data_IF_421990659324
#
_entry.id   IF_421990659324
#
_cell.length_a   1.000
_cell.length_b   1.000
_cell.length_c   1.000
_cell.angle_alpha   90.00
_cell.angle_beta   90.00
_cell.angle_gamma   90.00
#
_symmetry.space_group_name_H-M   'P 1'
#
loop_
_entity.id
_entity.type
_entity.pdbx_description
1 polymer ?
#
# COMPACT_ATOMS: atom_id res chain seq x y z
N UNK A 1 -0.46 -38.65 -36.35
CA UNK A 1 -1.33 -37.68 -35.63
C UNK A 1 -2.72 -38.14 -35.45
N UNK A 2 -2.88 -38.64 -34.17
CA UNK A 2 -4.96 -38.57 -34.02
C UNK A 2 -5.59 -37.17 -33.67
N UNK A 3 -5.98 -36.82 -34.66
CA UNK A 3 -7.02 -35.38 -34.48
C UNK A 3 -7.74 -35.15 -33.55
N UNK A 4 -7.98 -34.28 -32.66
CA UNK A 4 -8.95 -34.06 -31.04
C UNK A 4 -9.86 -33.84 -31.73
N UNK A 5 -11.05 -34.41 -31.56
CA UNK A 5 -12.64 -34.10 -31.80
C UNK A 5 -12.88 -32.57 -31.02
N UNK A 6 -13.56 -31.54 -32.08
CA UNK A 6 -13.94 -30.35 -32.04
C UNK A 6 -14.82 -30.05 -30.81
N UNK A 7 -15.73 -30.85 -30.17
CA UNK A 7 -16.12 -31.10 -29.01
C UNK A 7 -15.24 -31.30 -27.90
N UNK A 8 -14.00 -31.33 -27.85
CA UNK A 8 -12.96 -31.46 -26.46
C UNK A 8 -12.14 -30.08 -26.69
N UNK A 9 -12.51 -29.42 -28.12
CA UNK A 9 -12.16 -28.22 -27.89
C UNK A 9 -13.26 -26.90 -27.15
N UNK A 10 -14.14 -27.25 -27.42
CA UNK A 10 -14.78 -26.47 -26.66
C UNK A 10 -14.92 -26.73 -25.69
N UNK A 11 -15.07 -28.23 -24.59
CA UNK A 11 -14.82 -28.21 -23.36
C UNK A 11 -13.89 -27.69 -22.54
N UNK A 12 -12.08 -27.39 -23.02
CA UNK A 12 -11.30 -26.99 -22.56
C UNK A 12 -11.25 -25.44 -22.95
N UNK A 13 -11.88 -24.76 -23.44
CA UNK A 13 -12.61 -23.22 -23.98
C UNK A 13 -13.41 -23.09 -22.47
N UNK A 14 -14.29 -23.51 -22.18
CA UNK A 14 -15.27 -23.42 -21.57
C UNK A 14 -14.67 -23.80 -19.99
N UNK A 15 -13.95 -24.48 -19.56
CA UNK A 15 -13.14 -24.49 -18.32
C UNK A 15 -12.10 -23.42 -17.88
N UNK A 16 -11.52 -22.83 -19.15
CA UNK A 16 -10.79 -21.86 -19.33
C UNK A 16 -11.91 -20.85 -18.97
N UNK A 17 -13.08 -20.21 -19.15
CA UNK A 17 -13.59 -19.50 -19.12
C UNK A 17 -14.05 -19.02 -17.84
N UNK A 18 -14.53 -20.11 -16.94
CA UNK A 18 -15.12 -20.46 -15.75
C UNK A 18 -14.14 -20.41 -14.92
N UNK A 19 -12.51 -21.07 -15.23
CA UNK A 19 -11.46 -20.48 -13.92
C UNK A 19 -11.29 -18.93 -13.90
N UNK A 20 -11.33 -18.40 -15.07
CA UNK A 20 -11.13 -16.68 -15.35
C UNK A 20 -12.32 -15.38 -14.50
N UNK A 21 -13.64 -16.63 -14.05
CA UNK A 21 -14.55 -15.85 -13.11
C UNK A 21 -14.21 -15.39 -11.36
N UNK A 22 -13.15 -16.13 -11.55
CA UNK A 22 -12.38 -16.25 -9.55
C UNK A 22 -11.72 -15.12 -9.62
N UNK A 23 -11.99 -14.23 -8.39
CA UNK A 23 -10.86 -13.28 -7.70
C UNK A 23 -11.06 -11.55 -7.37
N UNK A 24 -12.29 -11.08 -8.03
CA UNK A 24 -12.80 -10.02 -7.13
C UNK A 24 -13.42 -10.65 -5.95
N UNK A 25 -12.23 -10.22 -4.32
CA UNK A 25 -12.60 -10.63 -3.40
C UNK A 25 -12.91 -9.12 -3.32
N UNK A 26 -14.59 -8.82 -2.30
CA UNK A 26 -14.30 -7.25 -2.15
C UNK A 26 -14.22 -7.32 -0.47
N UNK A 27 -12.94 -7.02 -0.52
CA UNK A 27 -12.34 -6.35 0.98
C UNK A 27 -13.02 -5.60 1.85
N UNK A 28 -13.97 -5.03 1.32
CA UNK A 28 -14.68 -3.85 2.27
C UNK A 28 -15.32 -4.51 3.62
N UNK A 29 -15.14 -4.05 4.57
CA UNK A 29 -15.12 -4.94 6.08
C UNK A 29 -16.64 -4.97 6.08
N UNK A 30 -17.18 -6.02 6.03
CA UNK A 30 -18.73 -6.37 6.65
C UNK A 30 -19.21 -5.68 7.65
N UNK A 31 -18.57 -5.57 8.64
CA UNK A 31 -18.36 -4.56 9.84
C UNK A 31 -17.61 -3.63 10.45
N UNK A 32 -18.02 -2.49 10.64
CA UNK A 32 -17.56 -1.50 11.58
C UNK A 32 -16.03 -2.31 12.13
N UNK A 33 -16.43 -2.91 13.19
CA UNK A 33 -15.64 -4.04 14.43
C UNK A 33 -14.66 -4.21 14.00
N UNK A 34 -14.60 -4.28 12.49
CA UNK A 34 -13.53 -5.08 11.50
C UNK A 34 -12.42 -4.17 11.26
N UNK A 35 -12.96 -2.75 11.12
CA UNK A 35 -11.77 -1.46 11.16
C UNK A 35 -10.81 -1.64 12.34
N UNK A 36 -9.48 -1.53 11.59
CA UNK A 36 -8.47 -1.02 13.13
C UNK A 36 -8.83 0.81 13.74
N UNK A 37 -8.51 0.38 15.24
CA UNK A 37 -8.78 2.31 15.31
C UNK A 37 -8.12 3.04 14.63
N UNK A 38 -8.70 4.07 15.06
CA UNK A 38 -8.58 5.31 14.32
C UNK A 38 -7.35 5.74 14.80
N UNK A 39 -6.07 6.46 13.90
CA UNK A 39 -5.27 7.05 14.50
C UNK A 39 -5.87 8.24 15.44
N UNK A 40 -4.86 8.83 16.49
CA UNK A 40 -5.01 10.03 16.90
C UNK A 40 -3.76 10.76 16.76
N UNK A 41 -4.09 11.57 15.21
CA UNK A 41 -3.65 12.21 15.03
C UNK A 41 -2.66 13.66 15.77
N UNK A 42 -3.27 13.60 16.73
CA UNK A 42 -2.47 14.83 17.55
C UNK A 42 -0.99 14.17 18.31
N UNK A 43 -0.48 13.10 18.20
CA UNK A 43 -0.10 12.03 18.38
C UNK A 43 1.11 12.24 17.25
N UNK A 44 2.69 12.47 17.77
CA UNK A 44 3.81 11.94 16.83
C UNK A 44 3.68 10.24 16.33
N UNK A 45 3.79 9.40 17.03
CA UNK A 45 3.55 8.13 16.83
C UNK A 45 2.56 7.82 15.99
N UNK A 46 1.67 8.50 15.98
CA UNK A 46 0.10 7.86 14.70
C UNK A 46 0.83 8.27 13.23
N UNK A 47 2.04 8.71 13.01
CA UNK A 47 2.80 9.02 11.90
C UNK A 47 4.14 8.80 11.76
N UNK A 48 3.70 8.55 9.99
CA UNK A 48 5.35 7.53 9.48
C UNK A 48 6.25 8.73 9.38
N UNK A 49 6.03 9.99 9.03
CA UNK A 49 6.84 11.35 8.66
C UNK A 49 6.38 12.16 9.34
N UNK A 50 7.86 13.27 9.99
CA UNK A 50 6.77 14.49 10.25
C UNK A 50 7.94 15.58 9.76
N UNK A 51 7.65 16.82 9.27
CA UNK A 51 8.37 17.83 9.20
C UNK A 51 9.89 18.34 9.75
N UNK A 52 9.35 18.05 11.19
CA UNK A 52 10.67 18.55 12.29
C UNK A 52 10.84 16.86 12.65
N UNK A 53 11.12 15.86 12.49
CA UNK A 53 11.85 14.56 12.78
C UNK A 53 12.50 14.18 11.60
N UNK A 54 13.60 13.61 12.22
CA UNK A 54 14.68 12.86 11.48
C UNK A 54 13.89 11.16 11.18
N UNK A 55 13.24 10.79 9.92
CA UNK A 55 12.62 9.86 9.35
C UNK A 55 13.00 8.98 8.58
N UNK A 56 12.24 8.31 7.48
CA UNK A 56 12.89 7.38 6.74
C UNK A 56 12.89 8.40 5.20
N UNK A 57 11.64 9.52 6.12
CA UNK A 57 11.94 10.49 4.50
C UNK A 57 12.59 11.63 4.14
N UNK A 58 13.56 11.26 5.26
CA UNK A 58 14.95 12.59 5.07
C UNK A 58 16.25 11.82 4.38
N UNK A 59 15.68 10.93 3.87
CA UNK A 59 16.74 9.55 2.73
C UNK A 59 16.95 10.48 1.54
N UNK A 60 17.93 11.14 1.48
CA UNK A 60 18.44 12.20 0.44
C UNK A 60 19.57 10.94 -0.51
N UNK A 61 20.04 10.72 -2.12
CA UNK A 61 21.02 10.46 -2.91
C UNK A 61 22.33 11.41 -2.05
N UNK A 62 23.42 10.64 -2.28
CA UNK A 62 24.59 10.80 -1.74
C UNK A 62 25.33 12.44 -2.45
N UNK A 63 24.51 12.99 -3.39
CA UNK A 63 25.09 14.38 -3.40
C UNK A 63 23.85 15.29 -3.90
N UNK A 64 22.73 15.02 -2.77
CA UNK A 64 21.83 15.52 -2.68
C UNK A 64 21.72 17.08 -1.30
N UNK A 65 21.88 17.96 -1.45
CA UNK A 65 21.48 19.02 -0.33
C UNK A 65 20.17 18.76 0.51
N UNK A 66 19.87 18.59 1.60
CA UNK A 66 18.45 18.79 2.43
C UNK A 66 17.78 19.91 2.16
N UNK A 67 16.83 20.31 1.80
CA UNK A 67 15.55 21.81 1.93
C UNK A 67 15.11 21.33 3.53
N UNK A 68 15.24 22.87 4.26
CA UNK A 68 14.92 23.24 5.02
C UNK A 68 12.97 22.80 5.18
N UNK A 69 12.24 22.51 6.00
CA UNK A 69 10.87 21.93 6.16
C UNK A 69 10.33 23.45 6.34
N UNK A 70 10.90 24.43 6.91
CA UNK A 70 10.44 25.86 7.30
C UNK A 70 10.99 26.38 6.12
N UNK A 71 11.03 26.00 4.75
CA UNK A 71 11.07 26.53 3.84
C UNK A 71 10.89 26.56 2.94
N UNK A 72 9.44 25.34 2.94
CA UNK A 72 8.72 24.91 2.20
C UNK A 72 7.15 25.84 2.37
N UNK A 73 6.82 26.48 1.23
CA UNK A 73 5.74 27.54 1.12
C UNK A 73 4.17 26.95 1.59
N UNK A 74 3.84 25.32 0.89
CA UNK A 74 2.82 24.67 1.25
C UNK A 74 2.99 23.50 2.14
N UNK A 75 1.86 23.12 2.79
CA UNK A 75 1.70 21.59 3.34
C UNK A 75 1.62 20.63 2.60
N UNK A 76 2.02 19.19 2.67
CA UNK A 76 1.65 17.99 2.02
C UNK A 76 1.04 17.24 3.02
N UNK A 77 0.65 16.30 2.91
CA UNK A 77 0.15 15.11 3.37
C UNK A 77 -0.31 14.14 2.25
N UNK A 78 0.86 13.03 2.69
CA UNK A 78 1.15 11.70 1.73
C UNK A 78 0.07 10.68 2.09
N UNK A 79 -0.47 9.87 1.47
CA UNK A 79 -1.33 8.59 1.55
C UNK A 79 -0.63 7.25 0.83
N UNK A 80 0.04 6.66 1.24
CA UNK A 80 0.42 5.40 0.79
C UNK A 80 -0.49 4.10 0.29
N UNK A 81 -1.00 4.19 -1.07
CA UNK A 81 -2.63 2.41 -0.30
C UNK A 81 -1.41 0.96 -1.38
N UNK A 82 -0.26 1.24 -1.52
CA UNK A 82 0.39 -0.16 -2.42
C UNK A 82 1.04 -1.20 -1.33
N UNK A 83 1.29 -1.08 -0.20
CA UNK A 83 1.87 -1.69 0.57
C UNK A 83 0.82 -2.99 1.66
N UNK A 84 -0.03 -2.39 1.59
CA UNK A 84 -1.25 -3.32 2.43
C UNK A 84 -1.68 -4.61 1.42
N UNK A 85 -1.44 -4.99 1.03
CA UNK A 85 -1.64 -6.42 0.10
C UNK A 85 -2.48 -7.02 0.52
N UNK A 86 -1.91 -7.69 1.90
CA UNK A 86 -3.38 -8.54 2.54
C UNK A 86 -3.30 -8.38 3.77
N UNK A 87 -4.57 -8.74 3.91
CA UNK A 87 -5.43 -8.11 5.16
C UNK A 87 -6.77 -8.20 5.09
N UNK A 88 -7.50 -8.52 6.25
CA UNK A 88 -8.68 -8.81 6.47
C UNK A 88 -9.61 -7.77 6.45
N UNK A 89 -9.12 -6.21 6.24
CA UNK A 89 -9.53 -4.77 6.09
C UNK A 89 -8.95 -4.04 4.98
N UNK A 90 -9.69 -3.03 4.61
CA UNK A 90 -9.16 -1.97 3.95
C UNK A 90 -7.98 -1.38 4.52
N UNK A 91 -7.86 -1.13 5.71
CA UNK A 91 -6.72 -0.31 6.15
C UNK A 91 -6.13 -1.37 7.21
N UNK A 92 -4.87 -1.13 7.33
CA UNK A 92 -4.06 -1.58 8.07
C UNK A 92 -4.25 -0.87 9.52
N UNK A 93 -4.11 -1.43 10.76
CA UNK A 93 -3.95 -1.07 11.95
C UNK A 93 -2.05 -0.49 12.13
N UNK A 94 -2.19 0.87 12.64
CA UNK A 94 -0.77 1.10 12.57
C UNK A 94 -0.13 0.80 14.08
N UNK A 95 -0.34 0.10 14.75
CA UNK A 95 0.20 -1.10 15.69
C UNK A 95 1.19 -2.16 14.88
N UNK A 96 0.79 -1.91 13.38
CA UNK A 96 1.54 -3.38 12.76
C UNK A 96 2.69 -2.84 12.54
N UNK A 97 3.72 -3.21 13.57
CA UNK A 97 5.36 -2.98 13.51
C UNK A 97 6.07 -3.32 12.28
N UNK A 98 5.51 -4.71 11.70
CA UNK A 98 6.42 -5.63 10.90
C UNK A 98 5.77 -4.45 9.20
N UNK A 99 4.42 -4.15 9.25
CA UNK A 99 3.91 -3.68 7.90
C UNK A 99 4.84 -2.14 8.22
N UNK A 100 4.85 -1.38 9.54
CA UNK A 100 5.50 -0.30 9.56
C UNK A 100 7.11 -0.24 9.00
N UNK A 101 7.81 -1.11 9.41
CA UNK A 101 9.05 -1.12 9.03
C UNK A 101 9.38 -1.52 7.57
N UNK A 102 8.42 -1.97 6.81
CA UNK A 102 8.15 -2.01 5.43
C UNK A 102 8.09 -0.57 4.80
N UNK A 103 6.76 0.00 5.52
CA UNK A 103 6.70 1.08 4.82
C UNK A 103 7.62 2.30 5.08
N UNK A 104 8.11 2.30 6.24
CA UNK A 104 9.41 3.34 6.28
C UNK A 104 10.35 2.64 4.89
N UNK A 105 10.84 1.65 4.95
CA UNK A 105 12.34 0.84 3.85
C UNK A 105 11.99 1.62 2.49
N UNK A 106 10.44 1.52 1.94
CA UNK A 106 9.88 1.71 0.87
C UNK A 106 9.33 3.09 0.35
N UNK A 107 7.97 2.43 0.69
CA UNK A 107 7.11 3.79 0.00
C UNK A 107 8.02 5.49 0.84
N UNK A 108 8.02 5.52 1.99
CA UNK A 108 8.47 6.47 2.45
C UNK A 108 9.95 6.92 2.21
N UNK A 109 11.07 6.16 2.25
CA UNK A 109 12.55 5.77 1.79
C UNK A 109 12.10 6.35 0.37
N UNK A 110 11.96 6.04 -0.72
CA UNK A 110 11.83 6.37 -2.41
C UNK A 110 10.23 7.07 -2.68
N UNK A 111 9.58 7.72 -1.76
CA UNK A 111 9.15 8.92 -2.49
C UNK A 111 9.44 9.78 -3.32
N UNK A 112 9.55 9.85 -4.28
CA UNK A 112 9.92 11.36 -4.39
C UNK A 112 9.37 12.23 -4.50
N UNK A 113 10.47 13.11 -3.11
CA UNK A 113 9.63 14.61 -2.61
C UNK A 113 9.94 15.35 -3.88
N UNK A 114 8.95 16.42 -4.20
CA UNK A 114 8.54 17.41 -5.29
C UNK A 114 9.48 18.13 -4.41
N UNK A 115 10.41 18.37 -3.69
CA UNK A 115 11.00 19.24 -2.57
C UNK A 115 12.27 18.72 -2.24
#
# INVERSE_FOLDING_TARGET
>A
MKQMPRKYLYLISIAWVIASIGHAQDKRPSDISAIPAQPDYSLKTSWSALPFQNDAADFLPFDEAPITDSLKEVDLFYIYPTLYIRGKTWNASIENKRLNKRIDKYPVKYQASVF
#
